data_IF_746601709870
#
_entry.id   IF_746601709870
#
_cell.length_a   1.000
_cell.length_b   1.000
_cell.length_c   1.000
_cell.angle_alpha   90.00
_cell.angle_beta   90.00
_cell.angle_gamma   90.00
#
_symmetry.space_group_name_H-M   'P 1'
#
loop_
_entity.id
_entity.type
_entity.pdbx_description
1 polymer ?
#
# COMPACT_ATOMS: atom_id res chain seq x y z
N UNK A 1 7.56 -6.08 7.37
CA UNK A 1 7.73 -5.18 6.84
C UNK A 1 7.76 -4.06 7.96
N UNK A 2 6.17 -3.51 8.53
CA UNK A 2 6.19 -2.54 9.21
C UNK A 2 6.91 -2.86 10.61
N UNK A 3 7.04 -3.96 11.13
CA UNK A 3 7.84 -4.17 12.19
C UNK A 3 9.24 -3.95 12.20
N UNK A 4 9.65 -4.46 11.24
CA UNK A 4 11.17 -4.47 11.39
C UNK A 4 11.64 -2.72 10.96
N UNK A 5 10.92 -2.10 10.12
CA UNK A 5 10.48 -0.74 9.79
C UNK A 5 10.95 0.14 10.84
N UNK A 6 10.12 -0.23 12.34
CA UNK A 6 10.29 0.69 13.26
C UNK A 6 11.01 0.39 14.06
N UNK A 7 11.26 -1.01 14.59
CA UNK A 7 12.29 -1.77 14.88
C UNK A 7 14.09 -1.07 14.95
N UNK A 8 13.84 -0.97 13.19
CA UNK A 8 15.14 -0.11 12.62
C UNK A 8 15.26 0.74 12.89
N UNK A 9 14.27 1.97 12.62
CA UNK A 9 13.86 3.60 13.33
C UNK A 9 14.58 3.58 14.31
N UNK A 10 14.00 3.33 15.78
CA UNK A 10 13.94 3.10 16.92
C UNK A 10 15.76 2.92 17.58
N UNK A 11 15.99 1.91 16.18
CA UNK A 11 17.89 1.98 16.13
C UNK A 11 18.59 2.92 15.76
N UNK A 12 18.04 3.78 14.68
CA UNK A 12 18.88 5.04 13.96
C UNK A 12 19.57 3.62 13.03
N UNK A 13 18.42 2.47 12.41
CA UNK A 13 19.51 1.24 11.36
C UNK A 13 18.45 2.12 10.26
N UNK A 14 18.84 1.90 8.75
CA UNK A 14 18.43 2.41 7.51
C UNK A 14 17.32 0.88 7.23
N UNK A 15 15.91 1.08 7.22
CA UNK A 15 15.46 0.14 6.38
C UNK A 15 15.22 0.09 4.41
N UNK A 16 15.71 -1.18 4.49
CA UNK A 16 15.72 -1.49 2.87
C UNK A 16 15.02 -2.17 2.57
N UNK A 17 13.68 -2.10 1.87
CA UNK A 17 12.41 -3.06 1.83
C UNK A 17 12.69 -3.40 0.30
N UNK A 18 13.02 -4.99 0.35
CA UNK A 18 12.78 -5.76 -1.18
C UNK A 18 11.58 -6.82 -1.57
N UNK A 19 11.64 -6.45 -3.03
CA UNK A 19 10.89 -7.40 -3.55
C UNK A 19 10.79 -8.52 -2.93
N UNK A 20 9.35 -9.15 -2.69
CA UNK A 20 9.67 -10.69 -2.52
C UNK A 20 9.48 -11.56 -3.55
N UNK A 21 9.51 -11.52 -4.60
CA UNK A 21 9.59 -11.56 -5.91
C UNK A 21 10.88 -11.83 -6.53
N UNK A 22 12.55 -10.71 -5.66
CA UNK A 22 13.06 -10.32 -5.93
C UNK A 22 14.11 -11.62 -6.67
N UNK A 23 14.92 -11.70 -7.73
CA UNK A 23 15.66 -12.97 -7.73
C UNK A 23 16.99 -13.01 -7.03
N UNK A 24 17.57 -13.79 -7.02
CA UNK A 24 18.68 -13.94 -6.12
C UNK A 24 20.08 -12.94 -6.75
N UNK A 25 20.19 -12.68 -8.26
CA UNK A 25 20.80 -11.55 -8.58
C UNK A 25 20.35 -10.24 -8.18
N UNK A 26 19.46 -9.66 -8.18
CA UNK A 26 18.57 -8.92 -8.02
C UNK A 26 18.94 -8.46 -6.65
N UNK A 27 18.94 -9.66 -5.47
CA UNK A 27 19.39 -9.58 -3.92
C UNK A 27 20.29 -9.03 -3.90
N UNK A 28 21.51 -9.80 -4.46
CA UNK A 28 22.66 -9.72 -4.12
C UNK A 28 23.17 -8.22 -5.39
N UNK A 29 22.58 -7.80 -5.85
CA UNK A 29 22.90 -6.42 -5.95
C UNK A 29 22.86 -5.30 -5.20
N UNK A 30 21.57 -5.71 -4.66
CA UNK A 30 20.95 -4.38 -3.44
C UNK A 30 21.82 -4.81 -2.38
N UNK A 31 22.19 -5.99 -1.97
CA UNK A 31 22.88 -6.23 -0.83
C UNK A 31 24.55 -5.47 -0.92
N UNK A 32 25.01 -5.86 -2.10
CA UNK A 32 26.17 -5.24 -2.60
C UNK A 32 26.23 -3.73 -2.34
N UNK A 33 25.00 -2.94 -3.11
CA UNK A 33 25.37 -1.75 -3.17
C UNK A 33 24.97 -0.72 -2.35
N UNK A 34 23.92 -1.39 -1.07
CA UNK A 34 23.70 -0.80 0.19
C UNK A 34 24.22 -1.91 1.37
N UNK A 35 25.23 -2.00 1.40
CA UNK A 35 25.96 -2.91 2.07
C UNK A 35 25.47 -3.59 3.44
N UNK A 36 24.08 -4.31 3.04
CA UNK A 36 23.40 -4.91 3.93
C UNK A 36 23.44 -6.40 4.61
N UNK A 37 24.24 -6.12 6.24
CA UNK A 37 24.26 -6.94 6.25
C UNK A 37 23.48 -8.04 7.39
N UNK A 38 22.23 -7.71 7.75
CA UNK A 38 20.88 -8.59 7.66
C UNK A 38 19.76 -8.70 7.12
N UNK A 39 19.28 -9.69 6.66
CA UNK A 39 18.12 -9.70 5.43
C UNK A 39 17.09 -10.39 6.43
N UNK A 40 15.72 -9.43 6.07
CA UNK A 40 14.73 -10.95 6.88
C UNK A 40 14.02 -11.01 5.69
N UNK A 41 13.35 -12.37 6.08
CA UNK A 41 12.78 -12.95 5.04
C UNK A 41 11.48 -14.00 5.41
N UNK A 42 10.66 -13.78 4.06
CA UNK A 42 9.07 -14.39 5.07
C UNK A 42 9.08 -15.96 5.22
N UNK A 43 8.93 -15.99 3.56
CA UNK A 43 9.10 -17.82 3.04
C UNK A 43 9.80 -18.48 3.02
N UNK A 44 9.60 -19.55 2.04
CA UNK A 44 10.59 -20.41 2.03
C UNK A 44 11.37 -20.18 0.61
N UNK A 45 10.79 -19.63 -0.04
CA UNK A 45 11.31 -19.61 -1.23
C UNK A 45 12.56 -17.91 -1.34
N UNK A 46 11.71 -17.26 -0.57
CA UNK A 46 12.83 -15.89 0.14
C UNK A 46 13.57 -16.47 0.63
N UNK A 47 13.72 -17.41 2.19
CA UNK A 47 14.68 -17.98 2.42
C UNK A 47 15.97 -18.60 0.94
N UNK A 48 15.07 -19.41 0.63
CA UNK A 48 16.09 -20.14 -0.70
C UNK A 48 16.82 -19.44 -1.54
N UNK A 49 16.32 -18.08 -1.84
CA UNK A 49 17.01 -16.81 -2.62
C UNK A 49 17.79 -16.37 -2.06
N UNK A 50 17.85 -16.06 -0.81
CA UNK A 50 18.53 -15.11 0.11
C UNK A 50 19.61 -16.01 0.80
N UNK A 51 19.68 -17.28 0.64
CA UNK A 51 20.53 -17.89 1.47
C UNK A 51 21.69 -18.53 0.15
N UNK A 52 21.50 -18.86 -0.99
CA UNK A 52 22.03 -18.86 -2.20
C UNK A 52 23.03 -17.57 -2.18
N UNK A 53 22.71 -16.50 -2.26
CA UNK A 53 23.34 -14.93 -2.18
C UNK A 53 24.42 -14.64 -0.97
N UNK A 54 23.95 -15.17 -0.16
CA UNK A 54 24.50 -15.34 1.57
C UNK A 54 25.41 -16.17 1.45
N UNK A 55 25.72 -17.24 1.13
CA UNK A 55 26.90 -18.34 1.06
C UNK A 55 28.21 -17.64 0.08
N UNK A 56 27.69 -16.90 -1.08
CA UNK A 56 28.87 -16.33 -1.64
C UNK A 56 28.92 -14.71 -0.95
N UNK A 57 28.65 -13.80 -0.55
CA UNK A 57 28.24 -12.71 0.22
C UNK A 57 29.13 -12.61 0.82
N UNK A 58 30.73 -11.45 1.02
CA UNK A 58 31.25 -11.37 1.61
C UNK A 58 30.60 -10.06 3.00
N UNK A 59 28.95 -9.67 2.27
CA UNK A 59 28.60 -8.60 3.21
C UNK A 59 27.39 -8.74 4.28
N UNK A 60 26.47 -10.24 3.53
CA UNK A 60 25.23 -10.50 4.30
C UNK A 60 25.99 -11.56 5.18
N UNK A 61 25.59 -11.38 6.43
CA UNK A 61 26.16 -12.08 7.53
C UNK A 61 24.90 -12.59 8.53
N UNK A 62 23.91 -12.60 7.84
CA UNK A 62 22.83 -13.30 8.46
C UNK A 62 21.02 -12.92 8.25
N UNK A 63 20.37 -14.17 8.56
CA UNK A 63 19.00 -14.03 7.65
C UNK A 63 18.01 -14.46 8.70
N UNK A 64 17.15 -13.76 9.06
CA UNK A 64 16.31 -13.29 10.32
C UNK A 64 15.05 -14.28 9.78
N UNK A 65 14.53 -15.46 9.60
CA UNK A 65 13.21 -15.78 9.25
C UNK A 65 11.87 -15.51 10.10
N UNK A 66 10.85 -14.93 9.11
CA UNK A 66 9.63 -14.80 10.00
C UNK A 66 8.65 -16.10 10.32
N UNK A 67 8.69 -17.07 8.84
CA UNK A 67 7.63 -17.50 9.26
C UNK A 67 8.36 -19.11 9.41
N UNK A 68 7.65 -19.66 10.91
CA UNK A 68 8.46 -20.89 11.53
C UNK A 68 8.34 -21.97 11.07
N UNK A 69 7.68 -22.39 9.32
CA UNK A 69 7.53 -23.02 8.26
C UNK A 69 8.67 -23.53 7.97
N UNK A 70 9.16 -22.24 7.70
CA UNK A 70 10.22 -22.50 6.67
C UNK A 70 11.43 -23.12 7.22
N UNK A 71 12.20 -24.38 6.07
CA UNK A 71 12.93 -25.37 6.77
C UNK A 71 14.33 -24.79 5.76
N UNK A 72 15.41 -24.48 7.26
CA UNK A 72 16.86 -24.52 6.94
C UNK A 72 17.72 -25.00 6.26
N UNK A 73 18.08 -24.69 5.62
CA UNK A 73 18.93 -25.73 4.22
C UNK A 73 20.00 -26.41 5.50
N UNK A 74 20.54 -27.60 6.09
CA UNK A 74 21.53 -28.06 6.86
C UNK A 74 22.64 -27.56 6.95
N UNK A 75 23.45 -27.01 5.79
CA UNK A 75 24.52 -25.95 5.71
C UNK A 75 24.46 -24.61 6.21
N UNK A 76 23.42 -24.51 6.70
CA UNK A 76 22.73 -22.59 7.43
C UNK A 76 23.30 -22.82 8.56
N UNK A 77 24.49 -22.16 8.81
CA UNK A 77 24.69 -21.90 10.57
C UNK A 77 24.65 -20.59 11.08
N UNK A 78 23.88 -19.82 10.69
CA UNK A 78 23.69 -18.78 10.62
C UNK A 78 22.19 -17.41 10.65
N UNK A 79 21.51 -18.41 10.05
CA UNK A 79 20.42 -17.61 10.01
C UNK A 79 19.29 -18.48 11.56
N UNK A 80 18.72 -17.26 12.27
CA UNK A 80 17.53 -17.32 12.90
C UNK A 80 16.53 -17.39 12.83
N UNK A 81 15.01 -17.99 13.34
CA UNK A 81 13.76 -17.66 13.33
C UNK A 81 13.54 -16.39 14.25
N UNK A 82 13.16 -15.55 13.86
CA UNK A 82 12.60 -14.04 14.37
C UNK A 82 12.36 -14.41 16.10
N UNK A 83 11.23 -15.59 15.85
CA UNK A 83 11.30 -15.56 17.85
C UNK A 83 13.06 -15.58 18.68
N UNK A 84 13.31 -15.90 18.21
CA UNK A 84 14.63 -16.03 18.78
C UNK A 84 15.70 -14.93 18.22
N UNK A 85 15.20 -14.63 17.02
CA UNK A 85 15.76 -12.79 17.41
C UNK A 85 15.48 -11.67 18.14
N UNK A 86 14.12 -11.88 18.15
CA UNK A 86 13.53 -10.99 19.53
C UNK A 86 14.14 -11.55 21.15
N UNK A 87 14.08 -12.92 21.42
CA UNK A 87 15.05 -13.08 22.50
C UNK A 87 16.21 -12.51 22.67
N UNK A 88 16.93 -12.76 21.59
CA UNK A 88 18.63 -11.56 21.84
C UNK A 88 18.65 -10.39 22.12
N UNK A 89 17.05 -9.40 22.07
CA UNK A 89 16.50 -8.13 22.41
C UNK A 89 16.25 -8.14 24.04
N UNK A 90 16.42 -8.82 24.70
CA UNK A 90 14.80 -9.16 25.82
C UNK A 90 15.88 -9.37 27.05
N UNK A 91 16.74 -8.10 27.36
CA UNK A 91 17.69 -7.63 28.20
C UNK A 91 17.41 -6.06 28.69
N UNK A 92 17.88 -5.77 29.69
CA UNK A 92 18.12 -4.40 30.64
C UNK A 92 18.96 -3.21 29.79
N UNK A 93 20.42 -4.19 29.26
CA UNK A 93 20.95 -3.14 28.13
C UNK A 93 20.44 -3.11 27.28
N UNK A 94 19.72 -3.74 26.53
CA UNK A 94 18.99 -3.72 25.05
C UNK A 94 18.57 -2.53 25.11
N UNK A 95 17.65 -2.48 26.30
CA UNK A 95 15.97 -1.15 26.27
C UNK A 95 17.04 0.10 26.34
N UNK A 96 17.94 0.17 27.70
CA UNK A 96 18.88 1.14 27.76
C UNK A 96 19.61 1.82 26.26
N UNK A 97 19.81 0.86 25.96
CA UNK A 97 20.66 1.32 24.23
C UNK A 97 19.74 1.57 23.47
N UNK A 98 18.77 1.57 23.19
CA UNK A 98 17.11 1.43 22.44
C UNK A 98 17.15 3.53 22.66
N UNK A 99 16.80 3.38 23.89
CA UNK A 99 16.66 4.69 24.44
C UNK A 99 17.48 5.51 24.26
N UNK A 100 18.90 5.34 24.17
CA UNK A 100 19.89 6.06 24.05
C UNK A 100 20.01 6.87 22.24
N UNK A 101 19.48 5.85 21.43
CA UNK A 101 19.77 5.82 19.98
C UNK A 101 18.36 6.47 19.53
N UNK A 102 17.26 6.38 20.28
CA UNK A 102 16.16 7.37 20.04
C UNK A 102 16.25 8.20 20.40
N UNK A 103 16.66 8.47 21.22
CA UNK A 103 16.96 10.42 21.83
C UNK A 103 18.40 10.95 20.74
N UNK A 104 18.87 10.44 20.37
CA UNK A 104 19.71 10.95 19.56
C UNK A 104 19.65 10.62 17.73
N UNK A 105 18.28 10.20 17.65
CA UNK A 105 17.51 10.20 16.48
C UNK A 105 17.60 11.78 15.95
N UNK A 106 17.85 12.12 14.74
CA UNK A 106 17.43 13.11 13.91
C UNK A 106 16.70 13.36 12.44
N UNK A 107 15.79 14.22 12.47
CA UNK A 107 14.73 13.94 11.15
C UNK A 107 15.54 13.91 9.72
N UNK A 108 16.85 14.46 10.08
CA UNK A 108 18.05 14.33 8.72
C UNK A 108 18.84 12.83 8.97
N UNK A 109 18.60 12.01 9.67
CA UNK A 109 18.91 10.57 9.71
C UNK A 109 18.16 9.98 8.28
N UNK A 110 18.76 9.47 7.68
CA UNK A 110 18.66 7.97 6.38
C UNK A 110 17.46 7.28 6.94
N UNK A 111 16.27 7.17 6.90
CA UNK A 111 15.14 5.86 7.43
C UNK A 111 15.12 5.14 6.78
N UNK A 112 15.20 5.34 5.35
CA UNK A 112 14.46 4.10 3.69
C UNK A 112 15.70 4.54 3.04
N UNK A 113 16.39 3.42 2.20
CA UNK A 113 17.05 2.94 0.95
C UNK A 113 15.61 2.80 -0.23
N UNK A 114 15.27 2.97 -1.16
CA UNK A 114 14.04 2.20 -1.58
C UNK A 114 14.70 2.22 -3.31
N UNK A 115 14.75 1.07 -3.51
CA UNK A 115 15.35 0.92 -4.85
C UNK A 115 13.84 0.64 -5.73
N UNK A 116 14.22 1.27 -7.01
CA UNK A 116 12.97 1.17 -7.87
C UNK A 116 13.94 0.70 -9.23
N UNK A 117 13.03 0.16 -10.32
CA UNK A 117 13.63 0.11 -11.51
C UNK A 117 13.89 1.71 -12.53
N UNK A 118 15.46 1.37 -12.38
CA UNK A 118 15.63 2.35 -13.09
C UNK A 118 15.31 2.32 -14.63
N UNK A 119 15.03 3.25 -15.68
CA UNK A 119 15.52 3.45 -17.12
C UNK A 119 16.22 2.73 -17.85
N UNK A 120 17.43 2.56 -17.03
CA UNK A 120 18.88 2.41 -17.38
C UNK A 120 19.17 0.58 -17.05
N UNK A 121 18.33 0.06 -16.44
CA UNK A 121 18.57 -1.08 -16.44
C UNK A 121 19.12 -1.88 -15.00
N UNK A 122 20.21 -1.38 -14.44
CA UNK A 122 19.83 -1.54 -13.17
C UNK A 122 19.35 -0.86 -11.52
N UNK A 123 19.09 -1.35 -11.00
CA UNK A 123 17.52 -0.73 -10.13
C UNK A 123 19.00 0.59 -9.04
N UNK A 124 18.16 1.39 -9.04
CA UNK A 124 18.70 3.04 -8.09
C UNK A 124 18.25 2.79 -6.81
N UNK A 125 18.89 3.07 -5.85
CA UNK A 125 18.52 3.51 -4.55
C UNK A 125 18.35 4.67 -4.20
N UNK A 126 16.67 5.05 -3.87
CA UNK A 126 16.54 6.54 -3.41
C UNK A 126 16.54 6.48 -2.40
N UNK A 127 17.53 7.79 -1.40
CA UNK A 127 17.58 7.93 -0.22
C UNK A 127 16.56 8.83 0.51
N UNK A 128 16.14 8.41 1.53
CA UNK A 128 14.77 9.05 1.98
C UNK A 128 15.59 9.24 3.58
N UNK A 129 14.89 10.35 4.11
CA UNK A 129 15.62 10.93 5.72
C UNK A 129 14.31 10.64 5.90
N UNK A 130 14.15 10.91 7.49
CA UNK A 130 12.88 10.98 8.38
C UNK A 130 12.34 12.12 8.06
N UNK A 131 13.21 13.30 7.66
CA UNK A 131 12.35 14.87 7.37
C UNK A 131 11.29 14.46 6.17
N UNK A 132 11.37 13.66 4.93
CA UNK A 132 10.84 13.30 4.33
C UNK A 132 9.34 12.83 4.08
N UNK A 133 9.25 11.65 5.19
CA UNK A 133 8.24 11.21 5.75
C UNK A 133 7.25 11.99 6.61
N UNK A 134 8.05 12.77 7.36
CA UNK A 134 7.32 13.80 8.63
C UNK A 134 6.44 15.14 7.49
N UNK A 135 7.59 15.63 6.19
CA UNK A 135 7.09 16.53 5.52
C UNK A 135 6.08 16.08 4.35
N UNK A 136 5.59 14.90 4.21
CA UNK A 136 4.93 13.95 3.74
C UNK A 136 3.61 14.25 4.59
N UNK A 137 3.72 13.62 5.75
CA UNK A 137 2.89 13.45 6.68
C UNK A 137 2.03 15.42 7.16
N UNK A 138 2.82 16.38 6.74
CA UNK A 138 2.32 17.07 7.31
C UNK A 138 1.66 18.29 6.08
N UNK A 139 2.38 17.50 4.66
CA UNK A 139 1.31 17.71 3.60
C UNK A 139 0.13 17.35 3.37
N UNK A 140 -0.14 16.23 4.11
CA UNK A 140 -1.52 15.19 4.07
C UNK A 140 -1.92 15.89 5.29
N UNK A 141 -1.77 16.57 6.17
CA UNK A 141 -2.81 16.63 6.97
C UNK A 141 -3.56 18.15 6.68
N UNK A 142 -2.93 18.71 5.53
CA UNK A 142 -3.27 19.89 5.42
C UNK A 142 -4.27 19.69 4.35
N UNK A 143 -4.02 18.21 3.44
CA UNK A 143 -4.81 18.48 2.27
C UNK A 143 -6.03 17.28 2.18
N UNK A 144 -5.55 16.52 3.82
CA UNK A 144 -6.81 15.50 4.01
C UNK A 144 -7.29 15.55 4.86
N UNK A 145 -7.92 16.76 5.78
CA UNK A 145 -8.12 17.11 7.17
C UNK A 145 -9.03 16.12 7.72
N UNK A 146 -10.21 15.35 6.69
CA UNK A 146 -10.98 14.64 7.03
C UNK A 146 -10.58 13.41 7.82
N UNK A 147 -9.08 12.96 7.28
CA UNK A 147 -8.46 11.22 7.77
C UNK A 147 -8.85 11.77 9.60
N UNK A 148 -9.06 10.56 9.98
CA UNK A 148 -8.76 10.94 11.54
C UNK A 148 -8.97 8.99 11.87
N UNK A 149 -8.57 9.00 13.49
CA UNK A 149 -8.67 7.38 13.92
C UNK A 149 -9.78 6.30 13.88
N UNK A 150 -10.85 6.92 13.55
CA UNK A 150 -12.23 6.23 13.01
C UNK A 150 -12.59 5.60 11.52
N UNK A 151 -11.12 5.99 10.54
CA UNK A 151 -11.34 5.32 9.91
C UNK A 151 -10.35 4.10 9.50
N UNK A 152 -10.69 3.25 8.56
CA UNK A 152 -10.03 2.15 8.56
C UNK A 152 -9.47 2.14 7.37
N UNK A 153 -7.72 1.62 7.06
CA UNK A 153 -7.10 1.46 5.72
C UNK A 153 -6.71 0.06 5.51
N UNK A 154 -7.37 -0.29 3.99
CA UNK A 154 -6.93 -1.45 3.93
C UNK A 154 -4.97 -1.34 3.15
N UNK A 155 -4.41 -2.26 3.41
CA UNK A 155 -3.27 -2.07 3.41
C UNK A 155 -2.67 -3.28 2.53
N UNK A 156 -2.70 -3.07 0.78
CA UNK A 156 -2.60 -4.20 0.00
C UNK A 156 -1.34 -4.14 -1.41
N UNK A 157 -1.09 -2.76 -1.67
CA UNK A 157 -0.16 -2.86 -2.11
C UNK A 157 1.24 -3.35 -1.72
N UNK A 158 2.42 -3.10 -2.42
CA UNK A 158 3.36 -3.80 -1.47
C UNK A 158 4.21 -2.58 -0.70
N UNK A 159 4.82 -2.72 0.64
CA UNK A 159 5.30 -1.88 1.43
C UNK A 159 6.66 -1.52 1.22
N UNK A 160 7.35 -2.11 0.03
CA UNK A 160 8.27 -1.69 -0.79
C UNK A 160 8.48 -0.92 -1.41
N UNK A 161 7.12 -0.58 -1.81
CA UNK A 161 6.71 0.88 -2.93
C UNK A 161 6.52 1.53 -2.14
N UNK A 162 6.69 3.10 -2.23
CA UNK A 162 6.78 4.25 -1.54
C UNK A 162 5.42 5.06 -1.16
N UNK A 163 4.37 4.64 -2.38
CA UNK A 163 3.25 5.07 -2.08
C UNK A 163 2.17 4.53 -1.47
N UNK A 164 2.56 3.01 -1.17
CA UNK A 164 1.99 2.24 -0.06
C UNK A 164 2.33 2.84 1.50
N UNK A 165 3.90 2.26 1.41
CA UNK A 165 4.68 2.90 2.73
C UNK A 165 3.98 4.90 2.85
N UNK A 166 4.63 5.09 2.26
CA UNK A 166 4.09 6.49 2.55
C UNK A 166 2.43 6.71 3.28
N UNK A 167 1.70 6.36 2.56
CA UNK A 167 -0.04 6.11 2.91
C UNK A 167 -0.12 5.52 4.17
N UNK A 168 0.68 4.30 4.83
CA UNK A 168 0.50 3.31 5.64
C UNK A 168 1.26 4.48 7.00
N UNK A 169 2.05 4.81 6.79
CA UNK A 169 2.81 5.88 7.28
C UNK A 169 2.06 6.83 7.83
N UNK A 170 1.16 7.94 7.26
CA UNK A 170 -0.03 8.56 7.26
C UNK A 170 -0.59 8.28 8.43
N UNK A 171 -1.33 7.07 8.00
CA UNK A 171 -2.70 6.56 8.60
C UNK A 171 -1.64 6.35 9.26
N UNK A 172 -1.11 5.70 9.74
CA UNK A 172 0.02 5.36 11.64
C UNK A 172 -0.36 6.44 12.43
N UNK A 173 0.36 8.11 11.54
CA UNK A 173 0.29 9.33 12.49
C UNK A 173 -1.46 9.72 12.58
N UNK A 174 -2.17 9.66 11.85
CA UNK A 174 -3.07 9.84 11.88
C UNK A 174 -3.97 8.85 13.31
N UNK A 175 -3.73 7.83 13.80
CA UNK A 175 -4.87 6.79 14.60
C UNK A 175 -5.11 5.53 13.70
N UNK A 176 -5.26 5.73 12.57
CA UNK A 176 -6.61 5.05 11.41
C UNK A 176 -5.84 3.51 11.67
N UNK A 177 -6.88 2.79 11.60
CA UNK A 177 -6.59 1.72 11.68
C UNK A 177 -6.00 0.76 10.42
N UNK A 178 -4.81 -0.25 10.42
CA UNK A 178 -4.56 -0.57 9.04
C UNK A 178 -5.19 -2.10 9.16
N UNK A 179 -5.82 -2.51 7.82
CA UNK A 179 -6.44 -3.79 7.79
C UNK A 179 -4.83 -4.17 6.62
N UNK A 180 -3.92 -5.39 7.01
CA UNK A 180 -3.46 -5.58 6.39
C UNK A 180 -3.59 -7.11 5.44
N UNK A 181 -3.44 -7.01 4.47
CA UNK A 181 -4.14 -7.99 3.08
C UNK A 181 -2.79 -8.53 2.97
N UNK A 182 -2.71 -10.30 3.58
CA UNK A 182 -1.53 -10.73 3.64
C UNK A 182 -1.10 -11.28 1.86
N UNK A 183 -2.15 -11.89 1.16
CA UNK A 183 -1.87 -11.76 -0.07
C UNK A 183 -2.76 -10.83 -1.44
N UNK A 184 -2.23 -10.22 -2.07
CA UNK A 184 -2.48 -9.11 -3.05
C UNK A 184 -3.51 -9.90 -4.01
N UNK A 185 -3.85 -11.21 -3.87
CA UNK A 185 -4.91 -11.98 -4.76
C UNK A 185 -6.38 -12.17 -4.24
N UNK A 186 -5.88 -12.10 -3.06
CA UNK A 186 -7.23 -12.19 -1.70
C UNK A 186 -7.67 -11.10 -2.03
N UNK A 187 -7.66 -9.95 -2.45
CA UNK A 187 -8.12 -8.61 -1.77
C UNK A 187 -9.64 -8.51 -2.43
N UNK A 188 -10.27 -9.12 -3.44
CA UNK A 188 -11.66 -9.13 -3.56
C UNK A 188 -12.44 -9.67 -2.57
N UNK A 189 -12.07 -10.86 -1.36
CA UNK A 189 -12.30 -11.41 -0.48
C UNK A 189 -12.36 -10.74 0.86
N UNK A 190 -10.96 -10.17 0.79
CA UNK A 190 -10.59 -9.45 2.10
C UNK A 190 -11.15 -8.24 2.10
N UNK A 191 -11.67 -7.45 0.83
CA UNK A 191 -12.60 -5.96 0.96
C UNK A 191 -13.78 -6.24 1.82
N UNK A 192 -14.93 -7.35 1.53
CA UNK A 192 -16.30 -7.72 1.97
C UNK A 192 -15.76 -7.97 3.74
N UNK A 193 -14.74 -8.31 3.77
CA UNK A 193 -14.74 -8.39 5.23
C UNK A 193 -13.95 -7.32 6.39
N UNK A 194 -13.46 -6.38 5.54
CA UNK A 194 -12.44 -5.06 6.16
C UNK A 194 -13.68 -3.79 6.06
N UNK A 195 -14.54 -3.75 4.88
CA UNK A 195 -14.99 -2.37 4.49
C UNK A 195 -14.33 -1.32 5.09
N UNK A 196 -12.98 -1.36 4.07
CA UNK A 196 -12.47 -0.17 4.33
C UNK A 196 -12.86 1.55 4.39
N UNK A 197 -12.64 2.24 4.98
CA UNK A 197 -13.17 3.58 4.67
C UNK A 197 -11.98 4.32 3.84
N UNK A 198 -10.74 4.14 3.82
CA UNK A 198 -9.20 4.50 3.36
C UNK A 198 -8.84 3.50 2.57
N UNK A 199 -8.25 3.41 1.58
CA UNK A 199 -7.59 2.34 0.50
C UNK A 199 -6.89 2.98 -0.03
N UNK A 200 -5.44 3.41 -0.28
CA UNK A 200 -4.45 3.67 -1.61
C UNK A 200 -4.56 2.54 -3.00
N UNK A 201 -4.69 3.13 -4.15
CA UNK A 201 -4.64 2.11 -5.60
C UNK A 201 -4.14 2.62 -6.27
N UNK A 202 -3.74 1.60 -7.18
CA UNK A 202 -3.41 1.35 -8.65
C UNK A 202 -4.04 1.33 -9.77
N UNK A 203 -4.63 1.97 -10.88
CA UNK A 203 -5.25 1.71 -11.63
C UNK A 203 -5.43 0.83 -12.35
N UNK A 204 -5.01 -0.45 -12.34
CA UNK A 204 -5.24 -1.83 -12.72
C UNK A 204 -5.91 -2.55 -11.51
N UNK A 205 -6.06 -1.71 -10.45
CA UNK A 205 -7.12 -2.61 -9.66
C UNK A 205 -8.39 -1.79 -10.00
N UNK A 206 -8.69 -0.61 -10.32
CA UNK A 206 -10.11 0.17 -11.16
C UNK A 206 -10.48 -0.79 -12.24
N UNK A 207 -9.61 -0.78 -13.31
CA UNK A 207 -9.40 -1.15 -14.54
C UNK A 207 -10.19 -2.86 -14.19
N UNK A 208 -10.07 -3.65 -13.40
CA UNK A 208 -10.30 -5.00 -13.28
C UNK A 208 -11.92 -4.73 -12.51
N UNK A 209 -12.18 -3.76 -11.86
CA UNK A 209 -12.75 -3.63 -10.76
C UNK A 209 -14.18 -2.87 -12.42
N UNK A 210 -13.55 -2.46 -13.15
CA UNK A 210 -14.85 -1.82 -14.16
C UNK A 210 -15.17 -2.73 -15.24
N UNK A 211 -14.32 -3.91 -15.33
CA UNK A 211 -14.14 -5.17 -16.61
C UNK A 211 -15.31 -5.97 -15.56
N UNK A 212 -15.35 -6.45 -14.24
CA UNK A 212 -16.38 -7.58 -13.85
C UNK A 212 -17.71 -6.82 -13.29
N UNK A 213 -17.86 -5.01 -13.15
CA UNK A 213 -19.13 -4.79 -13.15
C UNK A 213 -19.87 -5.03 -14.36
N UNK A 214 -19.33 -4.53 -15.97
CA UNK A 214 -19.15 -4.47 -16.90
C UNK A 214 -20.09 -5.92 -17.45
N UNK A 215 -18.82 -6.83 -17.39
CA UNK A 215 -19.30 -8.54 -17.01
C UNK A 215 -20.51 -8.40 -16.60
N UNK A 216 -20.74 -8.51 -15.22
CA UNK A 216 -22.19 -8.68 -14.38
C UNK A 216 -23.24 -8.18 -14.79
N UNK A 217 -22.68 -6.58 -15.66
CA UNK A 217 -24.67 -6.10 -16.20
C UNK A 217 -24.83 -6.38 -17.18
N UNK A 218 -23.47 -6.96 -18.41
CA UNK A 218 -23.94 -8.04 -19.47
C UNK A 218 -24.67 -8.80 -19.57
N UNK A 219 -23.90 -9.95 -18.45
CA UNK A 219 -24.62 -11.16 -17.79
C UNK A 219 -26.55 -10.98 -17.00
N UNK A 220 -26.72 -9.40 -17.06
CA UNK A 220 -27.73 -9.66 -16.05
C UNK A 220 -28.89 -9.84 -17.31
N UNK A 221 -30.20 -10.06 -16.64
CA UNK A 221 -31.52 -9.48 -17.51
C UNK A 221 -31.56 -8.30 -18.15
N UNK A 222 -32.17 -8.31 -18.92
CA UNK A 222 -32.23 -7.01 -19.83
C UNK A 222 -32.65 -5.72 -19.32
N UNK A 223 -33.51 -5.97 -18.59
CA UNK A 223 -34.57 -4.96 -17.66
C UNK A 223 -33.58 -4.79 -16.29
N UNK A 224 -32.59 -5.57 -15.91
CA UNK A 224 -31.58 -4.91 -15.13
C UNK A 224 -30.70 -4.23 -15.80
N UNK A 225 -30.16 -4.99 -16.53
CA UNK A 225 -29.33 -4.11 -17.57
C UNK A 225 -29.72 -2.78 -17.80
N UNK A 226 -30.95 -2.21 -18.40
CA UNK A 226 -31.60 -1.17 -18.42
C UNK A 226 -31.58 -0.33 -17.61
N UNK A 227 -31.64 -0.53 -16.06
CA UNK A 227 -31.46 0.27 -14.95
C UNK A 227 -30.00 0.61 -14.85
N UNK A 228 -29.48 -0.14 -14.86
CA UNK A 228 -27.84 -0.34 -14.62
C UNK A 228 -27.24 1.09 -15.69
N UNK A 229 -27.86 0.73 -16.35
CA UNK A 229 -26.80 1.72 -17.96
C UNK A 229 -27.43 2.95 -17.36
N UNK A 230 -28.76 3.24 -17.11
CA UNK A 230 -29.49 4.38 -16.92
C UNK A 230 -29.28 5.15 -15.33
N UNK A 231 -28.52 3.90 -14.58
CA UNK A 231 -28.35 4.38 -13.21
C UNK A 231 -26.76 5.39 -13.51
N UNK A 232 -25.85 4.90 -14.45
CA UNK A 232 -24.48 5.12 -14.35
C UNK A 232 -24.55 6.31 -15.51
N UNK A 233 -25.52 6.42 -16.57
CA UNK A 233 -25.47 7.77 -16.93
C UNK A 233 -26.38 9.13 -16.19
N UNK A 234 -27.24 8.43 -15.39
CA UNK A 234 -27.80 9.48 -14.34
C UNK A 234 -26.15 10.02 -13.50
N UNK A 235 -25.79 9.12 -12.87
CA UNK A 235 -24.60 8.91 -12.18
C UNK A 235 -23.47 10.41 -12.80
N UNK A 236 -23.16 10.00 -14.31
CA UNK A 236 -21.99 10.73 -14.92
C UNK A 236 -22.78 12.21 -15.67
N UNK A 237 -23.87 12.27 -15.95
CA UNK A 237 -24.37 14.03 -16.30
C UNK A 237 -24.44 14.18 -14.88
N UNK A 238 -24.89 13.94 -13.33
CA UNK A 238 -25.18 14.51 -11.95
C UNK A 238 -23.54 15.09 -11.88
N UNK A 239 -22.82 14.25 -11.86
CA UNK A 239 -21.42 14.29 -11.04
C UNK A 239 -20.24 15.30 -12.17
N UNK A 240 -20.28 14.48 -13.52
CA UNK A 240 -19.47 15.53 -14.37
C UNK A 240 -20.03 16.36 -14.95
N UNK A 241 -21.47 16.85 -15.21
CA UNK A 241 -22.05 17.94 -15.94
C UNK A 241 -21.87 19.33 -14.82
N UNK A 242 -22.58 18.76 -13.64
CA UNK A 242 -22.88 19.57 -12.89
C UNK A 242 -21.90 20.01 -11.47
N UNK A 243 -22.23 18.78 -10.62
CA UNK A 243 -21.59 18.45 -9.44
C UNK A 243 -19.86 19.12 -9.41
N UNK A 244 -18.95 18.23 -10.24
CA UNK A 244 -17.35 19.09 -10.43
C UNK A 244 -17.11 20.32 -11.00
N UNK A 245 -18.38 20.49 -12.09
CA UNK A 245 -18.03 22.46 -12.56
C UNK A 245 -19.09 23.51 -11.79
N UNK A 246 -19.19 22.65 -9.77
CA UNK A 246 -19.80 23.82 -9.48
C UNK A 246 -21.08 24.21 -9.79
N UNK A 247 -21.64 23.81 -10.89
CA UNK A 247 -23.26 24.05 -11.19
C UNK A 247 -24.78 23.38 -10.58
N UNK A 248 -25.15 24.07 -10.15
CA UNK A 248 -26.38 23.24 -9.72
C UNK A 248 -27.37 22.43 -10.47
N UNK A 249 -27.53 20.98 -10.12
CA UNK A 249 -27.80 20.60 -11.49
C UNK A 249 -29.12 20.47 -10.74
N UNK A 250 -30.19 20.45 -12.28
CA UNK A 250 -32.01 20.50 -12.09
C UNK A 250 -32.52 19.32 -10.76
N UNK A 251 -33.37 19.84 -10.32
CA UNK A 251 -33.99 19.16 -8.96
C UNK A 251 -34.47 17.52 -9.79
N UNK A 252 -35.00 17.25 -10.48
CA UNK A 252 -35.61 15.62 -11.21
C UNK A 252 -34.09 15.01 -11.34
N UNK A 253 -33.13 15.64 -11.65
CA UNK A 253 -31.90 14.60 -12.24
C UNK A 253 -30.74 14.63 -10.66
N UNK A 254 -31.40 15.35 -9.64
CA UNK A 254 -30.83 15.73 -8.56
C UNK A 254 -31.46 14.57 -7.54
N UNK A 255 -32.65 14.44 -7.83
CA UNK A 255 -33.74 13.54 -7.55
C UNK A 255 -33.40 12.27 -7.48
N UNK A 256 -33.05 11.92 -8.91
CA UNK A 256 -33.13 10.73 -9.82
C UNK A 256 -31.52 9.98 -9.24
N UNK A 257 -30.58 10.53 -8.99
CA UNK A 257 -29.38 10.81 -8.79
C UNK A 257 -28.89 9.76 -7.29
N UNK A 258 -29.82 11.02 -6.30
CA UNK A 258 -29.73 10.38 -4.71
C UNK A 258 -30.62 9.27 -4.87
N UNK A 259 -31.77 8.49 -5.77
CA UNK A 259 -32.13 7.51 -5.67
C UNK A 259 -31.41 6.38 -6.46
N UNK A 260 -30.62 6.20 -7.19
CA UNK A 260 -29.56 5.74 -7.89
C UNK A 260 -28.51 5.27 -6.84
N UNK A 261 -28.21 6.36 -6.13
CA UNK A 261 -26.82 6.53 -5.32
C UNK A 261 -27.07 5.40 -3.62
N UNK A 262 -28.88 5.52 -3.32
CA UNK A 262 -29.09 4.95 -2.26
C UNK A 262 -29.50 3.22 -2.23
N UNK A 263 -29.96 3.22 -4.06
CA UNK A 263 -29.97 2.13 -4.47
C UNK A 263 -29.06 0.93 -5.41
N UNK A 264 -28.60 1.32 -6.06
CA UNK A 264 -28.10 0.64 -7.48
C UNK A 264 -25.98 1.05 -6.73
N UNK A 265 -25.94 2.06 -6.42
CA UNK A 265 -24.93 2.62 -6.31
C UNK A 265 -24.11 1.62 -5.24
N UNK A 266 -25.03 1.91 -4.04
CA UNK A 266 -24.93 1.47 -2.74
C UNK A 266 -24.71 -0.03 -2.71
N UNK A 267 -25.86 -0.93 -3.66
CA UNK A 267 -25.67 -2.22 -3.80
C UNK A 267 -24.00 -2.68 -4.59
N UNK A 268 -23.70 -1.89 -5.20
CA UNK A 268 -22.33 -2.03 -6.02
C UNK A 268 -21.25 -1.77 -5.27
N UNK A 269 -21.51 -0.46 -4.34
CA UNK A 269 -20.66 -0.78 -3.23
C UNK A 269 -20.08 -1.67 -2.22
N UNK A 270 -21.17 -2.19 -1.97
CA UNK A 270 -21.40 -3.45 -0.92
C UNK A 270 -20.59 -4.84 -1.47
N UNK A 271 -21.11 -4.98 -3.01
CA UNK A 271 -20.45 -6.30 -3.93
C UNK A 271 -18.90 -5.98 -3.55
N UNK A 272 -18.60 -5.01 -3.86
CA UNK A 272 -16.72 -5.00 -3.58
C UNK A 272 -16.63 -4.47 -2.34
N UNK A 273 -17.09 -4.83 -1.47
CA UNK A 273 -16.63 -4.64 0.13
C UNK A 273 -16.02 -2.95 0.44
N UNK A 274 -16.85 -1.67 -0.36
CA UNK A 274 -16.25 -0.75 -0.47
C UNK A 274 -17.36 0.60 -0.18
N UNK A 275 -18.47 -0.01 0.37
CA UNK A 275 -19.59 0.86 0.61
C UNK A 275 -19.65 1.93 1.57
N UNK A 276 -18.22 1.81 2.52
CA UNK A 276 -17.73 2.48 3.58
C UNK A 276 -16.60 3.70 3.16
N UNK A 277 -16.47 3.50 1.84
CA UNK A 277 -15.45 4.36 1.53
C UNK A 277 -15.40 5.94 1.53
N UNK A 278 -14.47 6.46 1.91
CA UNK A 278 -14.87 7.98 1.78
C UNK A 278 -13.46 8.80 0.91
N UNK A 279 -12.43 8.06 0.76
CA UNK A 279 -11.23 8.83 0.13
C UNK A 279 -10.34 6.93 -0.19
N UNK A 280 -10.64 7.28 -1.92
CA UNK A 280 -9.32 6.09 -2.36
C UNK A 280 -8.32 6.45 -3.34
N UNK A 281 -7.02 7.18 -2.93
CA UNK A 281 -6.18 7.66 -4.08
C UNK A 281 -6.18 7.09 -4.70
N UNK A 282 -5.69 7.15 -5.78
CA UNK A 282 -5.52 6.46 -6.96
C UNK A 282 -3.64 6.97 -7.69
N UNK A 283 -2.86 6.66 -7.89
CA UNK A 283 -1.60 6.75 -8.28
C UNK A 283 -0.56 5.74 -8.59
N UNK A 284 0.52 6.31 -9.21
CA UNK A 284 1.55 4.85 -9.97
C UNK A 284 1.31 4.86 -11.19
N UNK A 285 0.67 5.07 -11.80
CA UNK A 285 0.57 5.06 -13.53
C UNK A 285 -0.56 5.87 -14.04
N UNK A 286 -1.03 6.22 -15.28
CA UNK A 286 -2.34 7.22 -15.67
C UNK A 286 -3.38 6.29 -15.55
N UNK A 287 -4.86 6.92 -14.87
CA UNK A 287 -6.02 6.14 -14.76
C UNK A 287 -6.52 6.37 -16.30
N UNK A 288 -7.11 5.12 -17.29
CA UNK A 288 -7.68 5.75 -18.42
C UNK A 288 -8.99 6.68 -18.07
N UNK A 289 -9.67 7.63 -19.00
CA UNK A 289 -10.58 8.50 -18.89
C UNK A 289 -11.86 7.58 -18.69
N UNK A 290 -12.26 6.52 -19.37
CA UNK A 290 -13.19 5.53 -19.19
C UNK A 290 -13.35 4.91 -17.93
N UNK A 291 -12.35 5.08 -17.42
CA UNK A 291 -12.82 4.17 -16.15
C UNK A 291 -12.57 5.18 -15.01
N UNK A 292 -12.31 6.30 -14.95
CA UNK A 292 -12.24 7.27 -14.05
C UNK A 292 -13.62 8.07 -14.60
N UNK A 293 -14.22 7.66 -15.01
CA UNK A 293 -15.48 8.77 -15.70
C UNK A 293 -16.55 7.51 -15.10
N UNK A 294 -16.66 6.20 -15.19
CA UNK A 294 -17.50 5.56 -14.80
C UNK A 294 -17.30 5.45 -13.05
N UNK A 295 -15.80 5.27 -12.31
CA UNK A 295 -15.70 5.76 -11.17
C UNK A 295 -16.26 6.70 -10.54
N UNK A 296 -16.11 7.86 -11.14
CA UNK A 296 -16.81 9.19 -10.53
C UNK A 296 -18.14 8.83 -10.73
N UNK A 297 -18.99 8.13 -12.29
CA UNK A 297 -20.70 7.91 -12.64
C UNK A 297 -21.04 7.83 -11.36
N UNK A 298 -20.23 6.49 -11.00
CA UNK A 298 -21.21 5.36 -9.38
C UNK A 298 -20.63 5.79 -8.33
N UNK A 299 -20.37 7.16 -8.03
CA UNK A 299 -19.86 7.86 -7.01
C UNK A 299 -19.33 7.11 -6.34
N UNK A 300 -17.78 6.81 -6.68
CA UNK A 300 -16.95 5.85 -5.74
C UNK A 300 -15.76 7.09 -6.06
N UNK A 301 -15.34 7.56 -4.22
CA UNK A 301 -14.71 8.49 -4.05
C UNK A 301 -13.06 8.23 -4.47
N UNK A 302 -12.73 8.67 -5.54
CA UNK A 302 -11.24 8.28 -5.68
C UNK A 302 -10.76 10.16 -6.34
N UNK A 303 -9.24 10.00 -5.28
CA UNK A 303 -8.73 11.14 -5.58
C UNK A 303 -7.46 10.68 -6.52
N UNK A 304 -7.18 11.21 -7.42
CA UNK A 304 -5.94 10.89 -8.63
C UNK A 304 -4.65 11.82 -7.86
N UNK A 305 -3.47 11.28 -7.46
CA UNK A 305 -2.33 11.42 -6.99
C UNK A 305 -1.12 11.70 -8.32
N UNK A 306 -0.31 12.29 -7.78
CA UNK A 306 1.12 12.33 -8.82
C UNK A 306 2.38 12.54 -7.36
N UNK A 307 3.08 11.10 -7.83
CA UNK A 307 4.23 11.48 -7.35
C UNK A 307 5.34 10.65 -7.45
N UNK A 308 6.88 10.27 -6.99
CA UNK A 308 7.89 9.56 -7.32
C UNK A 308 8.31 9.16 -6.24
N UNK A 309 9.05 8.26 -6.06
CA UNK A 309 9.70 8.01 -4.84
C UNK A 309 10.88 9.14 -4.06
N UNK A 310 11.44 9.42 -5.01
CA UNK A 310 12.02 10.67 -4.69
C UNK A 310 11.27 11.54 -4.16
N UNK A 311 10.34 12.09 -4.30
CA UNK A 311 9.54 13.19 -3.85
C UNK A 311 8.40 12.46 -2.70
N UNK A 312 8.91 11.54 -1.63
CA UNK A 312 8.04 10.49 -0.89
C UNK A 312 6.67 10.33 -0.85
N UNK A 313 6.28 9.99 -2.82
CA UNK A 313 4.83 9.89 -3.09
C UNK A 313 4.04 10.89 -3.28
#
# INVERSE_FOLDING_TARGET
CLFTDFGAYGNRVISIPMYATNSPAQIEYIINDAEIHTLFVGEQLQYNNAFKVQKESAVLKRLIIFDPAVKLNPEDKTSIYFDDFLRLGDNAHAETTVKIRMNEASADDVATIMYTSGTTGESKGVVLHHFNYLEAMRIHDIRLPMVNDKDTSMCFLPLTHIFEKAWTCYCLHKGVKIAINQDPKMIQKTLPEVHPTLMCNVPRFWEKVYVGVHEKINSSTPFMKKIFMDAIETGRLYNLEYKNKGIEAPFCLKAKFKFYDKTVFTLLKKVLGIERGRLFPVAGAPLSDTVNEFLQSVNIPIVYGYGLSETTA
#
